data_IF_269415843084
#
_entry.id   IF_269415843084
#
_cell.length_a   1.000
_cell.length_b   1.000
_cell.length_c   1.000
_cell.angle_alpha   90.00
_cell.angle_beta   90.00
_cell.angle_gamma   90.00
#
_symmetry.space_group_name_H-M   'P 1'
#
loop_
_entity.id
_entity.type
_entity.pdbx_description
1 polymer ?
#
# COMPACT_ATOMS: atom_id res chain seq x y z
N UNK A 1 21.89 8.48 -15.14
CA UNK A 1 22.62 7.91 -14.43
C UNK A 1 22.11 8.22 -13.25
N UNK A 2 22.17 9.12 -12.58
CA UNK A 2 21.73 9.28 -10.81
C UNK A 2 20.46 8.26 -10.34
N UNK A 3 19.72 8.52 -11.31
CA UNK A 3 18.60 7.65 -10.53
C UNK A 3 18.86 5.66 -10.75
N UNK A 4 19.69 5.31 -11.82
CA UNK A 4 20.55 4.05 -11.59
C UNK A 4 21.43 3.97 -10.25
N UNK A 5 22.20 5.09 -9.66
CA UNK A 5 22.95 5.19 -8.93
C UNK A 5 22.02 5.05 -7.59
N UNK A 6 20.73 5.82 -7.36
CA UNK A 6 19.83 5.54 -6.23
C UNK A 6 19.65 4.31 -6.07
N UNK A 7 19.03 3.36 -6.97
CA UNK A 7 18.31 2.20 -7.08
C UNK A 7 19.79 0.97 -6.62
N UNK A 8 20.47 1.33 -6.93
CA UNK A 8 22.08 0.27 -6.45
C UNK A 8 22.43 0.64 -4.95
N UNK A 9 22.11 2.19 -4.75
CA UNK A 9 22.70 2.61 -3.26
C UNK A 9 21.65 1.86 -2.17
N UNK A 10 20.35 2.50 -2.60
CA UNK A 10 18.99 1.45 -1.50
C UNK A 10 19.35 0.48 -1.04
N UNK A 11 19.50 -1.26 -1.97
CA UNK A 11 19.32 -2.51 -1.36
C UNK A 11 20.99 -2.01 -0.88
N UNK A 12 21.91 -1.46 -1.78
CA UNK A 12 23.41 -1.78 -1.17
C UNK A 12 23.01 -1.45 0.91
N UNK A 13 22.79 -0.15 0.58
CA UNK A 13 22.53 0.09 2.76
C UNK A 13 22.00 -1.36 2.80
N UNK A 14 20.65 -1.83 2.56
CA UNK A 14 19.80 -2.45 3.17
C UNK A 14 20.89 -4.04 3.44
N UNK A 15 21.73 -4.37 2.29
CA UNK A 15 22.49 -5.28 2.33
C UNK A 15 23.64 -5.26 3.48
N UNK A 16 23.91 -4.07 3.72
CA UNK A 16 25.39 -3.71 4.25
C UNK A 16 24.33 -4.43 6.24
N UNK A 17 23.13 -3.65 6.08
CA UNK A 17 22.45 -3.44 7.35
C UNK A 17 21.83 -5.21 7.67
N UNK A 18 21.70 -6.12 6.29
CA UNK A 18 21.11 -7.18 6.76
C UNK A 18 21.92 -8.23 7.61
N UNK A 19 20.86 -8.91 8.97
CA UNK A 19 21.35 -9.84 10.07
C UNK A 19 21.85 -10.97 9.56
N UNK A 20 21.99 -11.54 7.86
CA UNK A 20 22.43 -12.44 7.85
C UNK A 20 22.86 -12.92 6.41
N UNK A 21 23.74 -12.15 5.99
CA UNK A 21 23.67 -11.17 4.12
C UNK A 21 24.40 -13.39 3.53
N UNK A 22 24.28 -14.22 4.27
CA UNK A 22 24.72 -15.85 3.31
C UNK A 22 23.53 -16.10 3.11
N UNK A 23 22.07 -16.24 4.20
CA UNK A 23 20.82 -16.70 4.10
C UNK A 23 19.65 -15.65 2.58
N UNK A 24 20.86 -14.70 2.40
CA UNK A 24 19.84 -13.72 1.27
C UNK A 24 19.48 -14.75 0.19
N UNK A 25 18.08 -14.71 -0.07
CA UNK A 25 17.74 -15.78 -1.28
C UNK A 25 17.49 -14.41 -2.46
N UNK A 26 18.34 -14.44 -3.19
CA UNK A 26 18.50 -13.63 -4.00
C UNK A 26 17.33 -13.72 -5.29
N UNK A 27 16.81 -14.77 -5.63
CA UNK A 27 15.76 -14.89 -6.21
C UNK A 27 14.33 -14.21 -5.90
N UNK A 28 14.92 -14.24 -4.32
CA UNK A 28 13.41 -13.14 -4.19
C UNK A 28 13.44 -11.96 -4.37
N UNK A 29 14.87 -11.24 -4.09
CA UNK A 29 14.91 -10.01 -4.10
C UNK A 29 14.93 -9.28 -5.07
N UNK A 30 15.69 -10.34 -5.96
CA UNK A 30 15.78 -9.51 -7.47
C UNK A 30 14.23 -9.52 -8.38
N UNK A 31 13.91 -10.78 -7.88
CA UNK A 31 12.02 -10.78 -8.33
C UNK A 31 11.18 -10.18 -8.20
N UNK A 32 11.36 -9.96 -6.65
CA UNK A 32 10.69 -8.52 -6.15
C UNK A 32 11.00 -7.45 -6.66
N UNK A 33 12.09 -6.99 -6.66
CA UNK A 33 12.88 -5.69 -7.26
C UNK A 33 11.94 -5.69 -8.95
N UNK A 34 12.57 -6.72 -9.72
CA UNK A 34 11.47 -6.96 -10.94
C UNK A 34 10.20 -6.44 -10.74
N UNK A 35 9.97 -7.39 -9.85
CA UNK A 35 8.16 -6.66 -10.12
C UNK A 35 7.72 -5.56 -9.64
N UNK A 36 8.39 -4.24 -8.80
CA UNK A 36 8.42 -3.57 -8.26
C UNK A 36 8.69 -2.55 -9.61
N UNK A 37 9.76 -2.59 -10.14
CA UNK A 37 9.97 -2.00 -11.30
C UNK A 37 9.17 -1.99 -12.88
N UNK A 38 8.87 -2.85 -12.70
CA UNK A 38 7.52 -3.48 -13.49
C UNK A 38 6.58 -3.25 -13.52
N UNK A 39 5.86 -2.92 -12.52
CA UNK A 39 4.66 -1.96 -11.83
C UNK A 39 4.48 -0.93 -12.10
N UNK A 40 5.91 0.23 -11.62
CA UNK A 40 6.21 1.43 -12.08
C UNK A 40 6.73 1.90 -13.45
N UNK A 41 7.35 0.48 -14.29
CA UNK A 41 7.20 1.05 -15.72
C UNK A 41 5.61 0.65 -16.67
N UNK A 42 4.98 -0.23 -16.22
CA UNK A 42 3.97 -0.09 -16.59
C UNK A 42 2.80 1.05 -16.15
N UNK A 43 2.53 1.44 -15.37
CA UNK A 43 1.60 2.30 -14.69
C UNK A 43 2.52 4.08 -14.97
N UNK A 44 3.58 4.15 -15.16
CA UNK A 44 4.31 5.53 -15.36
C UNK A 44 4.65 5.71 -16.67
N UNK A 45 5.37 4.69 -17.86
CA UNK A 45 5.63 4.90 -18.94
C UNK A 45 4.73 4.61 -19.51
N UNK A 46 3.94 3.37 -19.98
CA UNK A 46 3.08 2.68 -21.00
C UNK A 46 2.07 3.41 -20.79
N UNK A 47 1.60 3.85 -22.11
CA UNK A 47 0.19 4.63 -22.09
C UNK A 47 -1.02 3.92 -21.72
N UNK A 48 -1.24 2.49 -22.49
CA UNK A 48 -2.06 1.95 -21.02
C UNK A 48 -2.24 1.60 -20.07
N UNK A 49 -1.09 1.51 -19.52
CA UNK A 49 -0.92 1.58 -18.30
C UNK A 49 -0.95 2.62 -17.60
N UNK A 50 -1.25 3.97 -17.87
CA UNK A 50 -1.17 5.02 -17.50
C UNK A 50 -2.69 5.28 -17.65
N UNK A 51 -3.39 5.08 -18.97
CA UNK A 51 -4.81 5.00 -18.79
C UNK A 51 -5.60 4.19 -17.72
N UNK A 52 -4.95 2.79 -17.42
CA UNK A 52 -5.28 1.94 -16.21
C UNK A 52 -5.31 2.82 -15.40
N UNK A 53 -4.15 3.48 -14.86
CA UNK A 53 -4.06 3.94 -13.42
C UNK A 53 -4.81 5.52 -13.42
N UNK A 54 -4.92 6.01 -13.94
CA UNK A 54 -6.03 6.69 -14.52
C UNK A 54 -7.59 6.61 -13.91
N UNK A 55 -7.72 5.50 -14.83
CA UNK A 55 -9.34 4.56 -14.27
C UNK A 55 -9.51 4.52 -13.46
N UNK A 56 -8.41 4.16 -12.65
CA UNK A 56 -8.81 3.37 -10.76
C UNK A 56 -8.82 4.91 -10.30
N UNK A 57 -7.64 5.90 -10.15
CA UNK A 57 -7.96 6.96 -9.70
C UNK A 57 -9.15 7.77 -10.30
N UNK A 58 -9.92 7.66 -11.31
CA UNK A 58 -11.32 7.92 -10.91
C UNK A 58 -12.13 7.07 -10.46
N UNK A 59 -12.20 6.13 -10.36
CA UNK A 59 -13.11 5.48 -9.14
C UNK A 59 -12.85 5.86 -8.15
N UNK A 60 -11.51 5.32 -7.37
CA UNK A 60 -11.20 6.46 -5.97
C UNK A 60 -11.50 7.35 -5.66
N UNK A 61 -11.51 8.45 -6.66
CA UNK A 61 -11.69 9.73 -7.08
C UNK A 61 -13.25 10.01 -6.45
N UNK A 62 -14.39 9.20 -7.64
CA UNK A 62 -15.73 9.13 -6.87
C UNK A 62 -16.01 8.93 -5.70
N UNK A 63 -15.33 7.42 -5.10
CA UNK A 63 -15.65 7.36 -3.75
C UNK A 63 -15.30 8.42 -2.35
N UNK A 64 -14.54 9.05 -3.13
CA UNK A 64 -13.82 10.50 -2.35
C UNK A 64 -14.74 11.59 -2.08
N UNK A 65 -15.84 11.35 -3.14
CA UNK A 65 -16.78 12.33 -3.72
C UNK A 65 -18.28 11.87 -2.91
N UNK A 66 -18.62 10.81 -2.89
CA UNK A 66 -19.17 10.06 -1.71
C UNK A 66 -19.13 10.48 0.07
N UNK A 67 -17.85 10.36 0.10
CA UNK A 67 -17.09 10.86 1.42
C UNK A 67 -17.98 12.02 1.43
N UNK A 68 -17.80 13.15 1.03
CA UNK A 68 -17.47 14.34 0.66
C UNK A 68 -19.16 14.84 1.30
N UNK A 69 -20.25 13.55 0.44
CA UNK A 69 -21.37 14.34 0.99
C UNK A 69 -21.82 14.04 2.07
N UNK A 70 -21.62 13.11 3.00
CA UNK A 70 -21.40 12.82 4.02
C UNK A 70 -21.01 13.73 5.29
N UNK A 71 -19.39 14.27 4.91
CA UNK A 71 -19.34 15.15 5.95
C UNK A 71 -19.78 16.86 5.82
N UNK A 72 -20.36 17.02 4.71
CA UNK A 72 -21.45 18.29 4.38
C UNK A 72 -22.91 18.29 4.87
N UNK A 73 -23.34 16.60 4.95
CA UNK A 73 -24.32 16.39 6.18
C UNK A 73 -24.03 16.50 7.23
N UNK A 74 -23.19 16.01 7.52
CA UNK A 74 -22.45 16.05 9.22
C UNK A 74 -21.90 17.68 9.85
N UNK A 75 -21.27 18.19 8.88
CA UNK A 75 -21.04 19.53 9.79
C UNK A 75 -21.43 20.85 8.61
N UNK A 76 -21.69 20.65 7.84
CA UNK A 76 -22.87 21.48 6.86
C UNK A 76 -21.61 22.97 6.02
N UNK A 77 -22.12 24.13 6.05
CA UNK A 77 -21.42 24.88 5.62
C UNK A 77 -20.04 25.52 6.84
N UNK A 78 -19.52 24.69 8.12
CA UNK A 78 -18.62 24.70 8.59
C UNK A 78 -16.84 24.74 7.53
N UNK A 79 -17.25 23.35 6.39
CA UNK A 79 -16.11 23.42 5.82
C UNK A 79 -16.23 24.06 4.40
N UNK A 80 -16.63 24.76 4.22
CA UNK A 80 -17.16 26.17 3.35
C UNK A 80 -17.34 27.28 3.53
N UNK A 81 -16.66 27.55 4.33
CA UNK A 81 -17.21 29.10 5.39
C UNK A 81 -15.85 29.46 4.58
N UNK A 82 -16.16 30.60 3.98
CA UNK A 82 -15.00 31.14 3.63
C UNK A 82 -14.21 32.12 4.86
N UNK A 83 -14.98 31.82 5.37
CA UNK A 83 -14.09 33.00 6.95
C UNK A 83 -12.99 31.72 7.95
N UNK A 84 -13.05 30.83 7.92
CA UNK A 84 -12.25 29.48 8.51
C UNK A 84 -11.50 29.41 7.69
N UNK A 85 -11.71 28.69 6.04
CA UNK A 85 -10.92 28.27 5.05
C UNK A 85 -10.75 26.57 5.59
N UNK A 86 -9.39 26.38 4.70
CA UNK A 86 -9.54 24.86 4.83
C UNK A 86 -9.57 24.33 6.35
N UNK A 87 -10.51 23.09 7.15
CA UNK A 87 -9.99 22.66 8.43
C UNK A 87 -9.69 21.36 8.02
N UNK A 88 -8.26 21.35 8.13
CA UNK A 88 -8.13 19.72 8.15
C UNK A 88 -9.13 18.53 8.86
N UNK A 89 -9.46 18.85 9.89
CA UNK A 89 -9.60 18.03 11.17
C UNK A 89 -11.26 17.32 9.98
N UNK A 90 -11.79 18.41 9.94
CA UNK A 90 -13.40 18.22 9.50
C UNK A 90 -13.23 17.54 7.84
N UNK A 91 -11.93 18.25 7.20
CA UNK A 91 -11.69 18.03 5.55
C UNK A 91 -11.26 16.38 5.82
N UNK A 92 -10.31 15.95 6.35
CA UNK A 92 -9.47 14.88 5.97
C UNK A 92 -9.85 13.75 7.18
N UNK A 93 -10.28 13.68 8.43
CA UNK A 93 -10.18 12.87 9.28
C UNK A 93 -11.81 12.42 9.29
N UNK A 94 -13.04 12.91 8.38
CA UNK A 94 -14.06 11.87 8.42
C UNK A 94 -13.88 11.10 7.39
N UNK A 95 -13.20 11.67 6.16
CA UNK A 95 -12.61 10.53 5.37
C UNK A 95 -12.08 8.74 5.38
N UNK A 96 -11.41 9.67 6.65
CA UNK A 96 -10.63 8.27 7.41
C UNK A 96 -12.02 6.80 7.85
N UNK A 97 -12.26 7.78 8.66
CA UNK A 97 -14.04 7.23 9.18
C UNK A 97 -14.72 6.20 8.13
N UNK A 98 -15.51 7.23 7.08
CA UNK A 98 -15.24 6.82 5.79
C UNK A 98 -15.10 5.40 5.04
N UNK A 99 -13.95 5.61 5.13
CA UNK A 99 -13.12 4.27 3.83
C UNK A 99 -12.66 3.29 5.02
N UNK A 100 -12.58 3.36 6.23
CA UNK A 100 -12.44 2.51 7.30
C UNK A 100 -13.58 1.50 7.21
N UNK A 101 -15.17 2.14 7.25
CA UNK A 101 -16.50 1.49 7.50
C UNK A 101 -16.62 0.90 6.05
N UNK A 102 -15.94 1.59 4.99
CA UNK A 102 -16.19 1.06 3.42
C UNK A 102 -15.18 -0.82 3.40
N UNK A 103 -14.14 -0.46 4.13
CA UNK A 103 -13.33 -1.38 3.99
C UNK A 103 -14.11 -2.99 5.13
N UNK A 104 -14.71 -2.49 6.04
CA UNK A 104 -15.41 -3.25 6.57
C UNK A 104 -16.46 -4.23 6.19
N UNK A 105 -16.73 -3.26 5.55
CA UNK A 105 -17.92 -3.98 4.54
C UNK A 105 -17.65 -4.77 3.55
N UNK A 106 -16.70 -4.48 2.96
CA UNK A 106 -16.11 -5.27 1.81
C UNK A 106 -14.99 -6.44 2.46
N UNK A 107 -14.70 -6.42 3.75
CA UNK A 107 -14.39 -7.39 4.31
C UNK A 107 -15.55 -8.54 4.49
N UNK A 108 -16.56 -7.79 5.06
CA UNK A 108 -18.00 -8.57 5.54
C UNK A 108 -18.63 -9.68 4.05
N UNK A 109 -18.89 -8.88 3.27
CA UNK A 109 -18.98 -9.45 1.72
C UNK A 109 -18.06 -10.79 1.20
N UNK A 110 -16.40 -10.14 1.56
CA UNK A 110 -16.00 -11.02 0.98
C UNK A 110 -14.65 -10.46 -0.68
N UNK A 111 -14.98 -9.86 -0.39
CA UNK A 111 -14.44 -8.71 -1.97
C UNK A 111 -13.04 -8.71 -1.68
N UNK A 112 -12.56 -7.93 -0.09
CA UNK A 112 -11.66 -8.11 -0.27
C UNK A 112 -10.15 -9.14 -0.18
N UNK A 113 -11.30 -10.57 0.41
CA UNK A 113 -10.74 -11.95 0.71
C UNK A 113 -10.10 -12.37 -0.72
N UNK A 114 -10.86 -11.78 -1.35
CA UNK A 114 -11.08 -12.26 -3.16
C UNK A 114 -9.96 -11.39 -3.40
N UNK A 115 -9.62 -10.27 -3.68
CA UNK A 115 -8.75 -8.93 -4.18
C UNK A 115 -7.32 -10.11 -3.64
N UNK A 116 -6.76 -9.79 -2.11
CA UNK A 116 -5.84 -9.94 -1.74
C UNK A 116 -5.50 -11.70 -2.20
N UNK A 117 -6.37 -12.69 -2.01
CA UNK A 117 -6.38 -13.96 -2.35
C UNK A 117 -5.77 -13.57 -3.45
N UNK A 118 -5.74 -13.35 -4.53
CA UNK A 118 -5.42 -12.71 -5.88
C UNK A 118 -3.84 -12.23 -5.80
N UNK A 119 -3.60 -11.04 -5.65
CA UNK A 119 -2.57 -10.17 -5.27
C UNK A 119 -1.44 -11.32 -4.35
N UNK A 120 -1.61 -11.69 -2.91
CA UNK A 120 -0.70 -12.08 -2.14
C UNK A 120 -0.62 -13.57 -2.73
N UNK A 121 -1.34 -14.45 -3.39
CA UNK A 121 -0.84 -15.37 -4.46
C UNK A 121 -0.41 -15.42 -5.22
N UNK A 122 -0.65 -14.51 -6.03
CA UNK A 122 1.17 -13.99 -7.30
C UNK A 122 2.12 -13.21 -6.54
N UNK A 123 2.13 -12.57 -5.94
CA UNK A 123 3.37 -12.21 -5.27
C UNK A 123 3.90 -13.44 -4.30
N UNK A 124 3.36 -14.23 -3.86
CA UNK A 124 3.80 -15.82 -2.64
C UNK A 124 4.14 -16.39 -4.50
N UNK A 125 3.59 -16.68 -4.83
CA UNK A 125 4.14 -17.68 -6.33
C UNK A 125 5.56 -17.33 -7.25
N UNK A 126 5.63 -15.67 -7.40
CA UNK A 126 6.66 -14.97 -7.72
C UNK A 126 7.90 -15.10 -7.22
N UNK A 127 7.87 -14.94 -5.42
CA UNK A 127 8.86 -14.65 -4.60
C UNK A 127 9.01 -15.73 -4.13
N UNK A 128 8.12 -16.94 -4.01
CA UNK A 128 9.25 -17.76 -2.65
C UNK A 128 8.56 -17.66 -1.37
N UNK A 129 7.90 -16.67 -0.92
CA UNK A 129 7.52 -15.90 0.23
C UNK A 129 6.55 -16.97 0.73
N UNK A 130 6.22 -16.86 2.31
CA UNK A 130 5.45 -17.67 2.73
C UNK A 130 4.16 -17.17 2.54
N UNK A 131 2.76 -17.92 3.12
CA UNK A 131 1.63 -17.09 2.68
C UNK A 131 0.85 -16.31 3.56
N UNK A 132 1.54 -16.10 4.82
CA UNK A 132 0.73 -15.43 5.84
C UNK A 132 1.83 -13.97 5.20
N UNK A 133 2.94 -14.01 4.91
CA UNK A 133 3.66 -12.64 4.35
C UNK A 133 3.09 -11.79 3.46
N UNK A 134 2.46 -12.87 2.71
CA UNK A 134 2.40 -12.16 0.64
C UNK A 134 0.73 -11.94 1.09
N UNK A 135 0.04 -12.13 1.81
CA UNK A 135 -1.04 -11.72 1.93
C UNK A 135 -1.13 -10.61 2.80
N UNK A 136 -0.32 -10.14 3.69
CA UNK A 136 -0.17 -9.09 4.62
C UNK A 136 0.24 -8.45 3.70
N UNK A 137 1.37 -8.16 2.68
CA UNK A 137 1.91 -7.18 1.56
C UNK A 137 0.58 -6.63 1.07
N UNK A 138 0.17 -8.01 0.43
CA UNK A 138 -0.58 -7.34 -0.67
C UNK A 138 -2.37 -6.69 0.39
N UNK A 139 -2.47 -7.42 1.44
CA UNK A 139 -3.85 -5.98 1.89
C UNK A 139 -2.72 -5.00 2.30
N UNK A 140 -1.82 -4.51 2.36
CA UNK A 140 -1.25 -3.29 2.96
C UNK A 140 -1.30 -2.53 2.02
N UNK A 141 -1.71 -3.06 0.55
CA UNK A 141 -1.87 -1.93 -0.61
C UNK A 141 -2.87 -1.24 -0.46
N UNK A 142 -4.53 -1.81 0.35
CA UNK A 142 -5.23 -0.89 0.58
C UNK A 142 -5.75 -0.43 1.64
N UNK A 143 -5.08 -1.84 2.70
CA UNK A 143 -5.52 -1.14 4.31
C UNK A 143 -3.83 -0.97 5.22
N UNK A 144 -4.43 0.05 6.36
CA UNK A 144 -3.20 0.54 6.79
C UNK A 144 -2.67 -0.39 7.42
N UNK A 145 -1.22 -0.63 8.51
CA UNK A 145 -0.05 -1.39 9.21
C UNK A 145 -1.09 -1.78 10.20
N UNK A 146 -2.52 -1.34 11.07
CA UNK A 146 -2.64 -1.90 11.73
C UNK A 146 -4.01 -2.45 11.52
N UNK A 147 -4.52 -2.74 10.56
CA UNK A 147 -5.09 -3.53 9.99
C UNK A 147 -4.76 -4.85 8.80
N UNK A 148 -3.93 -4.30 8.11
CA UNK A 148 -3.45 -5.45 7.42
C UNK A 148 -2.55 -6.70 7.88
N UNK A 149 -2.40 -6.66 9.43
CA UNK A 149 -1.96 -8.15 9.95
C UNK A 149 -3.51 -8.41 10.16
N UNK A 150 -4.35 -7.72 10.39
CA UNK A 150 -5.62 -8.59 10.87
C UNK A 150 -6.14 -9.81 10.07
N UNK A 151 -5.90 -9.75 8.46
CA UNK A 151 -5.96 -11.23 7.74
C UNK A 151 -4.75 -12.00 7.69
N UNK A 152 -3.72 -11.97 8.37
CA UNK A 152 -3.13 -12.85 8.77
C UNK A 152 -3.36 -12.80 10.57
N UNK A 153 -4.15 -12.77 11.25
CA UNK A 153 -3.72 -12.76 12.51
C UNK A 153 -4.08 -14.43 13.38
N UNK A 154 -4.43 -14.89 12.24
CA UNK A 154 -4.07 -17.01 12.71
C UNK A 154 -2.91 -17.27 12.87
N UNK A 155 -1.85 -16.51 12.43
CA UNK A 155 -0.74 -17.11 11.88
C UNK A 155 0.28 -16.40 12.37
N UNK A 156 -0.04 -15.14 12.70
CA UNK A 156 1.03 -14.32 13.37
C UNK A 156 1.79 -14.72 14.67
N UNK A 157 1.12 -15.67 15.57
CA UNK A 157 1.83 -16.33 16.70
C UNK A 157 3.04 -17.23 16.39
N UNK A 158 2.81 -17.73 15.41
CA UNK A 158 3.78 -19.04 14.70
C UNK A 158 4.16 -18.63 13.33
N UNK A 159 4.59 -17.03 13.25
CA UNK A 159 5.44 -16.63 12.32
C UNK A 159 7.17 -16.43 12.62
N UNK A 160 7.77 -16.68 11.71
CA UNK A 160 9.22 -16.83 12.22
C UNK A 160 9.40 -15.17 12.02
N UNK A 161 10.82 -14.74 12.38
CA UNK A 161 11.21 -12.88 12.83
C UNK A 161 11.22 -12.25 11.80
N UNK A 162 11.95 -13.41 10.20
CA UNK A 162 11.64 -12.75 8.82
C UNK A 162 10.68 -12.54 8.16
N UNK A 163 9.37 -13.65 8.74
CA UNK A 163 7.91 -13.32 8.47
C UNK A 163 7.08 -11.86 9.34
N UNK A 164 7.47 -11.96 10.24
CA UNK A 164 6.79 -10.64 11.40
C UNK A 164 7.42 -9.33 10.80
N UNK A 165 9.09 -9.44 10.15
CA UNK A 165 9.92 -8.33 9.62
C UNK A 165 9.11 -7.68 8.64
N UNK A 166 8.79 -8.76 7.68
CA UNK A 166 7.99 -8.61 6.50
C UNK A 166 6.80 -7.97 6.32
N UNK A 167 5.84 -8.38 7.52
CA UNK A 167 4.86 -7.68 7.93
C UNK A 167 4.72 -6.38 8.57
N UNK A 168 5.77 -5.89 9.32
CA UNK A 168 6.06 -4.96 9.91
C UNK A 168 6.75 -4.15 8.81
N UNK A 169 7.57 -4.34 7.69
CA UNK A 169 8.17 -3.47 6.59
C UNK A 169 7.07 -2.99 5.81
N UNK A 170 6.40 -4.24 5.40
CA UNK A 170 4.89 -3.92 4.61
C UNK A 170 4.10 -2.77 4.90
N UNK A 171 3.45 -2.53 6.38
CA UNK A 171 2.83 -2.01 6.71
C UNK A 171 3.05 -0.39 6.97
N UNK A 172 4.47 -0.37 6.97
CA UNK A 172 5.97 1.30 7.13
C UNK A 172 5.65 1.33 5.63
N UNK A 173 6.40 0.52 4.86
CA UNK A 173 6.21 1.17 3.45
C UNK A 173 4.72 1.37 2.40
N UNK A 174 3.67 1.44 3.40
CA UNK A 174 2.60 1.55 2.66
C UNK A 174 1.85 2.71 3.41
N UNK A 175 0.49 3.44 2.74
CA UNK A 175 -0.30 3.91 3.52
C UNK A 175 -1.74 3.53 2.95
N UNK A 176 -2.61 3.58 4.06
CA UNK A 176 -3.84 3.18 4.34
C UNK A 176 -4.57 3.82 3.05
N UNK A 177 -5.66 3.45 2.72
CA UNK A 177 -6.60 4.15 1.64
C UNK A 177 -7.43 5.40 2.29
N UNK A 178 -7.69 5.29 3.35
CA UNK A 178 -8.24 6.34 4.30
C UNK A 178 -7.03 7.73 4.67
N UNK A 179 -5.65 7.20 4.37
CA UNK A 179 -4.95 8.31 4.75
C UNK A 179 -4.62 9.13 3.17
N UNK A 180 -4.93 8.26 2.19
CA UNK A 180 -4.50 8.37 1.07
C UNK A 180 -5.44 9.68 0.86
N UNK A 181 -6.85 9.23 0.80
CA UNK A 181 -7.58 10.73 0.87
C UNK A 181 -7.17 12.23 1.67
N UNK A 182 -6.51 12.12 2.60
CA UNK A 182 -5.97 13.20 3.25
C UNK A 182 -4.92 14.00 2.37
N UNK A 183 -4.14 12.58 1.50
CA UNK A 183 -3.42 13.36 0.58
C UNK A 183 -3.69 14.02 -0.30
N UNK A 184 -4.67 13.13 -0.63
CA UNK A 184 -5.18 14.00 -1.99
C UNK A 184 -5.68 15.36 -1.52
N UNK A 185 -6.77 15.42 -0.41
CA UNK A 185 -7.12 17.02 -0.16
C UNK A 185 -6.49 18.06 0.02
N UNK A 186 -4.77 17.95 0.36
CA UNK A 186 -3.57 18.52 0.24
C UNK A 186 -3.27 18.53 -1.25
N UNK A 187 -3.84 18.36 -1.94
CA UNK A 187 -3.00 18.75 -3.57
C UNK A 187 -2.31 17.25 -4.23
N UNK A 188 -1.72 16.38 -3.48
CA UNK A 188 -1.43 15.07 -3.84
C UNK A 188 -1.72 14.33 -4.83
N UNK A 189 -1.58 14.38 -5.97
CA UNK A 189 -2.29 13.74 -7.22
C UNK A 189 -2.44 12.02 -7.39
N UNK A 190 -3.47 11.69 -6.95
CA UNK A 190 -3.95 10.55 -6.86
C UNK A 190 -3.17 9.16 -7.22
N UNK A 191 -3.05 9.41 -8.96
CA UNK A 191 -2.20 8.36 -9.85
C UNK A 191 -0.98 7.89 -8.41
N UNK A 192 -0.35 9.53 -8.38
CA UNK A 192 0.98 8.68 -7.54
C UNK A 192 1.33 8.25 -6.25
N UNK A 193 0.09 8.59 -5.21
CA UNK A 193 -0.43 7.64 -4.47
C UNK A 193 -0.63 6.43 -4.33
N UNK A 194 -1.57 6.04 -5.56
CA UNK A 194 -2.01 4.65 -6.00
C UNK A 194 -1.14 3.26 -6.35
N UNK A 195 -0.01 4.47 -7.38
CA UNK A 195 1.18 3.67 -7.92
C UNK A 195 2.15 3.45 -6.95
N UNK A 196 2.46 4.03 -6.10
CA UNK A 196 2.99 4.14 -5.16
C UNK A 196 2.47 3.12 -3.84
N UNK A 197 1.57 3.00 -3.49
CA UNK A 197 0.67 1.92 -2.95
C UNK A 197 0.63 0.56 -3.36
N UNK A 198 0.59 0.27 -5.09
CA UNK A 198 1.11 -0.98 -5.37
C UNK A 198 2.43 -1.79 -5.18
N UNK A 199 3.06 -0.44 -5.84
CA UNK A 199 4.49 -0.46 -5.79
C UNK A 199 5.24 -1.24 -4.19
N UNK A 200 4.56 -0.70 -2.95
CA UNK A 200 4.92 -0.96 -2.03
C UNK A 200 4.88 -2.48 -1.55
N UNK A 201 4.62 -2.94 -1.66
CA UNK A 201 4.02 -4.61 -1.36
C UNK A 201 5.44 -5.09 -1.77
N UNK A 202 5.63 -5.34 -2.93
CA UNK A 202 6.97 -5.70 -3.66
C UNK A 202 8.50 -4.91 -2.90
N UNK A 203 7.96 -3.90 -3.45
CA UNK A 203 9.13 -3.08 -2.36
C UNK A 203 9.49 -3.54 -1.02
N UNK A 204 8.72 -3.77 -0.16
CA UNK A 204 8.86 -4.05 1.40
C UNK A 204 9.32 -5.71 1.39
N UNK A 205 9.02 -5.92 0.85
CA UNK A 205 8.93 -7.73 0.68
C UNK A 205 10.84 -7.54 0.34
N UNK A 206 11.15 -7.28 -0.73
CA UNK A 206 12.45 -6.89 -1.14
C UNK A 206 13.37 -6.33 -0.24
N UNK A 207 13.33 -5.60 0.36
CA UNK A 207 13.64 -4.48 1.38
C UNK A 207 14.08 -5.72 3.25
N UNK A 208 12.39 -6.20 3.20
CA UNK A 208 12.08 -7.05 4.42
C UNK A 208 13.61 -8.34 4.11
N UNK A 209 12.96 -8.72 3.09
CA UNK A 209 14.13 -10.47 2.39
C UNK A 209 15.63 -9.62 2.55
N UNK A 210 15.80 -8.83 2.28
CA UNK A 210 17.54 -8.11 2.27
C UNK A 210 17.60 -7.77 3.52
N UNK A 211 17.16 -6.96 4.93
CA UNK A 211 17.90 -7.18 5.95
C UNK A 211 17.50 -8.39 6.99
N UNK A 212 16.39 -9.00 6.96
CA UNK A 212 15.83 -10.07 7.65
C UNK A 212 15.46 -11.13 6.74
N UNK A 213 16.29 -11.92 6.24
CA UNK A 213 16.47 -13.34 5.04
C UNK A 213 15.92 -14.56 5.49
#
# INVERSE_FOLDING_TARGET
MTSLLGVLLLPLIAYLLSTRRSAIRWSTVVVAFLIQASIGGFVLFVPWGKQLLASIAVGVGELLSYSRVGIEFLFGNLINSNEIGFVFALSVLPVVVFFSSLIAVLYHVGVMRWIIKFIGGGLRRALGTSHSESLSAAANVFVGQAEAPLVAKPYIPGMTQSELFAVMVGGMASIAGSVMAGYVALGIPLEYLLAASFMAAPGALMMAKLIVP
#
